data_IF_905070935364
#
_entry.id   IF_905070935364
#
_cell.length_a   1.000
_cell.length_b   1.000
_cell.length_c   1.000
_cell.angle_alpha   90.00
_cell.angle_beta   90.00
_cell.angle_gamma   90.00
#
_symmetry.space_group_name_H-M   'P 1'
#
loop_
_entity.id
_entity.type
_entity.pdbx_description
1 polymer ?
#
# COMPACT_ATOMS: atom_id res chain seq x y z
N UNK A 1 -26.53 -14.03 1.53
CA UNK A 1 -25.28 -13.95 0.76
C UNK A 1 -24.67 -13.21 0.00
N UNK A 2 -23.49 -11.86 0.60
CA UNK A 2 -23.15 -10.93 -0.56
C UNK A 2 -22.00 -11.52 -1.16
N UNK A 3 -22.51 -12.05 -2.49
CA UNK A 3 -21.60 -12.45 -3.22
C UNK A 3 -20.30 -11.52 -3.35
N UNK A 4 -19.34 -12.48 -2.85
CA UNK A 4 -17.86 -11.06 -2.31
C UNK A 4 -16.87 -11.66 -4.37
N UNK A 5 -17.86 -11.13 -5.20
CA UNK A 5 -17.00 -11.08 -6.60
C UNK A 5 -15.80 -10.78 -6.81
N UNK A 6 -14.85 -11.03 -6.85
CA UNK A 6 -13.34 -10.09 -7.13
C UNK A 6 -13.18 -9.10 -7.95
N UNK A 7 -12.99 -7.86 -7.44
CA UNK A 7 -12.71 -7.30 -8.49
C UNK A 7 -11.21 -7.22 -9.17
N UNK A 8 -10.93 -6.47 -9.94
CA UNK A 8 -9.54 -6.72 -10.66
C UNK A 8 -9.15 -4.71 -10.31
N UNK A 9 -7.82 -4.75 -10.18
CA UNK A 9 -7.42 -3.82 -9.72
C UNK A 9 -6.68 -3.17 -11.15
N UNK A 10 -7.05 -2.01 -11.33
CA UNK A 10 -6.27 -1.01 -12.78
C UNK A 10 -6.79 -1.68 -13.71
N UNK A 11 -6.06 -1.14 -14.86
CA UNK A 11 -6.10 -1.53 -16.37
C UNK A 11 -5.13 -2.82 -16.35
N UNK A 12 -6.06 -4.21 -17.03
CA UNK A 12 -5.47 -5.38 -17.31
C UNK A 12 -4.13 -5.28 -18.32
N UNK A 13 -3.48 -3.98 -18.72
CA UNK A 13 -2.33 -3.96 -19.77
C UNK A 13 -1.38 -3.74 -18.78
N UNK A 14 -1.34 -2.96 -17.68
CA UNK A 14 -0.19 -2.65 -16.48
C UNK A 14 0.20 -4.06 -16.29
N UNK A 15 2.04 -3.79 -16.31
CA UNK A 15 2.59 -4.21 -15.65
C UNK A 15 3.16 -4.37 -14.39
N UNK A 16 2.68 -4.80 -13.35
CA UNK A 16 3.22 -4.59 -11.81
C UNK A 16 3.85 -5.93 -10.95
N UNK A 17 4.78 -5.70 -10.16
CA UNK A 17 5.34 -6.84 -9.53
C UNK A 17 5.45 -7.17 -8.08
N UNK A 18 5.29 -8.16 -7.64
CA UNK A 18 5.58 -8.08 -6.33
C UNK A 18 4.18 -8.17 -5.16
N UNK A 19 4.42 -7.68 -4.18
CA UNK A 19 3.17 -7.82 -3.34
C UNK A 19 2.83 -6.26 -3.48
N UNK A 20 1.64 -6.22 -3.17
CA UNK A 20 0.97 -4.81 -3.01
C UNK A 20 1.24 -4.47 -1.82
N UNK A 21 0.55 -3.03 -1.35
CA UNK A 21 0.56 -2.42 -0.46
C UNK A 21 -1.00 -1.84 -0.25
N UNK A 22 -1.79 -1.84 0.78
CA UNK A 22 -2.82 -1.10 0.87
C UNK A 22 -2.74 -0.38 2.20
N UNK A 23 -3.49 1.31 1.66
CA UNK A 23 -3.82 1.95 3.07
C UNK A 23 -5.50 2.73 2.32
N UNK A 24 -6.14 2.63 4.25
CA UNK A 24 -7.25 3.36 3.74
C UNK A 24 -6.93 4.88 4.21
N UNK A 25 -7.37 5.55 3.14
CA UNK A 25 -7.06 6.94 3.00
C UNK A 25 -8.27 8.05 3.39
N UNK A 26 -8.44 9.11 3.48
CA UNK A 26 -9.21 9.94 4.55
C UNK A 26 -9.47 10.70 3.05
N UNK A 27 -8.95 10.63 2.42
CA UNK A 27 -9.45 11.75 1.34
C UNK A 27 -10.89 11.67 0.70
N UNK A 28 -11.46 12.23 -0.13
CA UNK A 28 -13.03 12.83 -0.65
C UNK A 28 -13.63 12.70 0.84
N UNK A 29 -15.01 12.29 0.53
CA UNK A 29 -16.06 12.54 1.81
C UNK A 29 -16.00 11.43 2.78
N UNK A 30 -15.76 10.02 2.10
CA UNK A 30 -15.48 8.79 3.06
C UNK A 30 -14.08 8.18 2.92
N UNK A 31 -13.40 8.68 2.45
CA UNK A 31 -12.02 8.07 2.68
C UNK A 31 -12.01 7.20 1.07
N UNK A 32 -10.86 6.73 0.98
CA UNK A 32 -10.55 5.58 -0.22
C UNK A 32 -9.94 4.93 -0.11
N UNK A 33 -10.09 3.74 -0.67
CA UNK A 33 -9.28 2.47 -0.48
C UNK A 33 -7.86 3.06 -1.15
N UNK A 34 -6.70 2.94 -0.96
CA UNK A 34 -5.49 3.27 -1.72
C UNK A 34 -4.60 1.61 -1.87
N UNK A 35 -3.75 1.99 -3.08
CA UNK A 35 -3.25 0.72 -3.44
C UNK A 35 -1.83 1.08 -3.58
N UNK A 36 -1.06 0.86 -3.17
CA UNK A 36 0.26 0.66 -3.55
C UNK A 36 1.16 -0.38 -4.74
N UNK A 37 1.89 -0.28 -6.07
CA UNK A 37 2.26 -1.60 -6.55
C UNK A 37 3.63 -0.81 -7.44
N UNK A 38 4.37 -2.00 -7.47
CA UNK A 38 5.76 -1.59 -8.25
C UNK A 38 5.90 -1.78 -9.80
N UNK A 39 5.77 -1.31 -10.59
CA UNK A 39 5.90 -1.30 -11.79
C UNK A 39 7.15 -2.21 -12.27
N UNK A 40 6.81 -3.02 -13.35
CA UNK A 40 7.68 -4.11 -13.65
C UNK A 40 8.97 -3.89 -14.64
N UNK A 41 9.04 -2.60 -14.72
CA UNK A 41 10.03 -1.02 -15.48
C UNK A 41 10.57 -0.60 -14.68
N UNK A 42 10.05 0.10 -14.33
CA UNK A 42 10.11 1.09 -13.39
C UNK A 42 9.36 2.51 -12.36
N UNK A 43 9.80 2.75 -11.29
CA UNK A 43 8.40 3.30 -10.75
C UNK A 43 7.69 2.67 -9.74
N UNK A 44 6.26 3.00 -9.83
CA UNK A 44 5.48 2.88 -8.47
C UNK A 44 3.99 3.30 -9.70
N UNK A 45 3.13 2.39 -9.06
CA UNK A 45 1.76 2.78 -9.26
C UNK A 45 1.05 3.19 -8.26
N UNK A 46 0.20 3.86 -7.78
CA UNK A 46 -0.75 3.90 -6.75
C UNK A 46 -1.86 3.58 -7.54
N UNK A 47 -3.34 3.27 -6.79
CA UNK A 47 -4.56 3.03 -7.42
C UNK A 47 -5.06 3.62 -6.29
N UNK A 48 -6.43 3.71 -6.58
CA UNK A 48 -7.49 4.73 -5.22
C UNK A 48 -8.67 3.65 -5.66
N UNK A 49 -9.64 3.15 -5.00
CA UNK A 49 -10.81 3.02 -4.97
C UNK A 49 -12.03 3.84 -4.09
N UNK A 50 -12.99 4.36 -4.79
CA UNK A 50 -13.56 5.12 -4.10
C UNK A 50 -14.60 5.02 -3.76
N UNK A 51 -14.55 4.76 -1.97
CA UNK A 51 -15.41 4.88 -0.67
C UNK A 51 -17.04 5.32 -0.87
N UNK A 52 -17.05 6.47 -1.43
CA UNK A 52 -18.23 6.93 -2.07
C UNK A 52 -19.59 5.80 -2.28
N UNK A 53 -20.47 6.58 -1.48
CA UNK A 53 -21.83 5.84 -1.82
C UNK A 53 -22.80 6.37 -3.46
N UNK A 54 -23.15 5.69 -3.85
CA UNK A 54 -24.12 6.02 -5.23
C UNK A 54 -24.84 7.00 -4.70
N UNK A 55 -25.33 7.59 -3.81
CA UNK A 55 -26.06 8.77 -3.15
C UNK A 55 -24.87 9.88 -3.13
N UNK A 56 -23.90 9.87 -2.90
CA UNK A 56 -23.13 11.09 -2.37
C UNK A 56 -22.74 11.82 -3.88
N UNK A 57 -22.94 13.25 -3.84
CA UNK A 57 -22.58 14.00 -5.11
C UNK A 57 -21.11 13.74 -5.48
N UNK A 58 -21.51 13.25 -7.06
CA UNK A 58 -19.96 13.18 -7.56
C UNK A 58 -19.27 14.37 -7.53
N UNK A 59 -17.75 13.93 -7.47
CA UNK A 59 -16.69 14.53 -7.77
C UNK A 59 -16.55 14.48 -9.14
N UNK A 60 -15.94 15.31 -9.26
CA UNK A 60 -15.55 16.28 -10.61
C UNK A 60 -14.66 15.22 -11.25
N UNK A 61 -14.83 14.48 -12.51
CA UNK A 61 -13.47 13.82 -12.85
C UNK A 61 -13.16 12.61 -12.23
N UNK A 62 -13.69 12.02 -11.26
CA UNK A 62 -13.33 11.22 -9.95
C UNK A 62 -13.99 9.75 -10.96
N UNK A 63 -13.47 8.41 -10.24
CA UNK A 63 -14.22 7.23 -10.36
C UNK A 63 -15.04 6.75 -9.73
N UNK A 64 -16.21 6.41 -10.32
CA UNK A 64 -17.04 5.52 -9.75
C UNK A 64 -17.28 4.94 -8.58
N UNK A 65 -18.38 5.44 -8.14
CA UNK A 65 -18.41 4.37 -6.79
C UNK A 65 -18.20 3.04 -6.66
N UNK A 66 -17.35 2.46 -5.61
CA UNK A 66 -16.86 1.12 -5.92
C UNK A 66 -15.94 0.95 -6.95
N UNK A 67 -15.72 1.56 -7.60
CA UNK A 67 -14.34 1.15 -8.59
C UNK A 67 -13.06 1.68 -8.09
N UNK A 68 -12.39 1.03 -8.96
CA UNK A 68 -10.67 1.52 -8.66
C UNK A 68 -9.89 2.18 -10.35
N UNK A 69 -9.26 3.32 -9.98
CA UNK A 69 -8.70 4.48 -11.05
C UNK A 69 -7.94 3.32 -11.78
N UNK A 70 -7.72 3.95 -12.60
CA UNK A 70 -6.88 3.15 -14.10
C UNK A 70 -5.17 3.82 -13.51
N UNK A 71 -5.01 4.20 -12.05
CA UNK A 71 -3.94 4.50 -11.18
C UNK A 71 -2.83 5.37 -11.98
N UNK A 72 -1.62 6.02 -11.14
CA UNK A 72 -1.53 7.13 -11.60
C UNK A 72 0.36 6.40 -11.41
N UNK A 73 1.26 6.57 -12.04
CA UNK A 73 2.13 6.36 -12.41
C UNK A 73 3.57 7.56 -11.65
N UNK A 74 3.90 6.98 -10.77
CA UNK A 74 5.37 7.79 -10.21
C UNK A 74 6.31 7.06 -9.75
N UNK A 75 7.32 8.37 -9.08
CA UNK A 75 8.91 7.59 -8.90
C UNK A 75 9.74 7.03 -10.19
N UNK A 76 9.42 7.28 -11.05
CA UNK A 76 10.27 6.58 -12.45
C UNK A 76 11.49 6.57 -12.01
N UNK A 77 12.31 6.43 -13.20
CA UNK A 77 14.04 6.80 -13.19
C UNK A 77 14.71 5.25 -12.20
N UNK A 78 13.87 4.46 -11.27
CA UNK A 78 14.46 3.54 -10.08
C UNK A 78 13.15 2.37 -10.45
N UNK A 79 13.65 1.23 -10.42
CA UNK A 79 13.38 0.07 -9.88
C UNK A 79 13.05 -0.46 -8.50
N UNK A 80 12.02 -0.69 -8.87
CA UNK A 80 11.34 -1.24 -6.93
C UNK A 80 11.13 -2.36 -7.09
N UNK A 81 11.09 -3.29 -6.23
CA UNK A 81 11.36 -4.65 -5.57
C UNK A 81 10.00 -4.68 -4.60
N UNK A 82 9.71 -3.95 -3.61
CA UNK A 82 8.94 -3.71 -2.69
C UNK A 82 8.02 -2.74 -2.48
N UNK A 83 7.01 -1.81 -2.00
CA UNK A 83 7.20 -0.57 -1.22
C UNK A 83 5.43 -0.90 -0.44
N UNK A 84 6.00 -0.17 0.61
CA UNK A 84 4.22 -0.18 1.62
C UNK A 84 3.84 1.83 1.45
N UNK A 85 2.72 1.32 1.69
CA UNK A 85 1.85 2.73 2.17
C UNK A 85 1.23 2.99 2.85
N UNK A 86 0.98 3.88 4.12
CA UNK A 86 -0.27 3.48 5.12
C UNK A 86 -0.39 5.61 5.13
N UNK A 87 -2.01 5.60 5.98
CA UNK A 87 -2.03 6.64 6.14
C UNK A 87 -1.47 7.28 7.26
N UNK A 88 -1.16 8.97 6.51
CA UNK A 88 -0.40 9.98 8.15
C UNK A 88 -1.67 10.32 8.71
N UNK A 89 -1.51 10.34 9.75
CA UNK A 89 -2.31 11.03 10.96
C UNK A 89 -1.87 12.67 10.80
N UNK A 90 -0.64 13.19 10.97
CA UNK A 90 -0.09 14.27 10.69
C UNK A 90 -0.46 15.14 9.51
N UNK A 91 -1.11 16.43 9.52
CA UNK A 91 -0.97 17.80 8.33
C UNK A 91 -2.32 17.09 7.64
N UNK A 92 -2.56 18.35 6.31
CA UNK A 92 -3.63 17.68 5.73
C UNK A 92 -3.01 16.40 4.31
N UNK A 93 -1.65 16.24 4.52
CA UNK A 93 -0.78 15.32 3.73
C UNK A 93 -1.33 13.73 4.64
N UNK A 94 -1.76 13.11 3.14
CA UNK A 94 -2.32 11.79 3.92
C UNK A 94 -1.54 10.58 3.73
N UNK A 95 -0.97 10.58 2.76
CA UNK A 95 -0.24 9.22 2.63
C UNK A 95 1.44 9.25 2.79
N UNK A 96 1.87 7.73 3.39
CA UNK A 96 3.24 7.78 3.75
C UNK A 96 4.01 6.76 2.83
N UNK A 97 5.05 6.96 2.22
CA UNK A 97 5.36 5.84 1.42
C UNK A 97 6.82 5.07 1.41
N UNK A 98 7.20 4.28 1.94
CA UNK A 98 8.54 3.45 1.98
C UNK A 98 8.45 2.49 0.53
N UNK A 99 9.77 2.63 -0.14
CA UNK A 99 10.00 1.68 -1.24
C UNK A 99 11.70 1.27 -2.00
N UNK A 100 11.60 -0.18 -1.71
CA UNK A 100 12.61 -0.43 -1.61
C UNK A 100 13.38 -0.62 -3.27
N UNK A 101 14.61 0.03 -3.56
CA UNK A 101 14.81 -0.37 -5.00
C UNK A 101 15.30 -1.68 -5.35
N UNK A 102 15.54 -1.99 -6.34
CA UNK A 102 16.46 -3.12 -6.88
C UNK A 102 18.37 -3.37 -6.14
N UNK A 103 18.70 -2.10 -5.77
CA UNK A 103 19.95 -1.80 -5.21
C UNK A 103 19.88 -1.86 -3.82
N UNK A 104 18.87 -2.26 -2.97
CA UNK A 104 18.63 -2.48 -1.75
C UNK A 104 18.66 -1.17 -0.84
N UNK A 105 17.89 0.01 -1.68
CA UNK A 105 17.93 1.51 -1.08
C UNK A 105 16.72 1.74 -0.65
N UNK A 106 16.22 1.89 0.49
CA UNK A 106 15.12 2.24 1.31
C UNK A 106 14.56 3.74 0.86
N UNK A 107 13.85 3.96 0.19
CA UNK A 107 13.54 5.60 -0.04
C UNK A 107 12.45 5.90 0.47
N UNK A 108 12.11 7.00 0.69
CA UNK A 108 10.64 7.85 1.92
C UNK A 108 10.71 8.31 1.07
N UNK A 109 9.26 8.71 0.83
CA UNK A 109 7.99 9.25 -0.05
C UNK A 109 6.40 9.87 0.93
N UNK A 110 6.18 11.06 0.35
CA UNK A 110 5.18 11.11 1.08
C UNK A 110 3.88 11.89 0.09
N UNK A 111 2.99 11.94 -0.16
CA UNK A 111 1.91 12.47 -0.96
C UNK A 111 1.56 13.79 -0.61
N UNK A 112 0.91 14.89 -1.14
CA UNK A 112 0.80 15.96 -0.95
C UNK A 112 -0.47 16.38 -1.56
N UNK A 113 -1.82 17.30 -1.30
CA UNK A 113 -2.76 17.77 -2.37
C UNK A 113 -2.03 19.15 -3.55
N UNK A 114 -0.74 19.06 -2.87
CA UNK A 114 -0.70 20.33 -4.09
C UNK A 114 0.56 20.00 -5.17
N UNK A 115 1.36 18.99 -4.73
CA UNK A 115 2.32 18.51 -5.34
C UNK A 115 2.20 16.80 -6.21
N UNK A 116 1.53 16.24 -5.57
CA UNK A 116 1.45 14.40 -5.32
C UNK A 116 2.58 14.24 -4.78
N UNK A 117 3.53 13.20 -5.14
CA UNK A 117 3.92 12.32 -4.92
C UNK A 117 5.62 12.68 -4.33
N UNK A 118 5.90 12.82 -3.77
CA UNK A 118 7.19 13.71 -3.59
C UNK A 118 8.22 12.69 -2.76
N UNK A 119 9.84 12.65 -3.55
CA UNK A 119 10.64 11.65 -2.60
C UNK A 119 11.55 12.93 -1.81
N UNK A 120 11.60 11.98 -0.21
CA UNK A 120 12.47 13.13 0.68
C UNK A 120 13.95 12.88 0.03
N UNK A 121 15.04 13.84 0.37
CA UNK A 121 16.45 13.79 0.20
C UNK A 121 17.07 13.11 1.21
N UNK A 122 16.66 12.26 1.85
CA UNK A 122 16.91 11.27 3.09
C UNK A 122 16.44 10.11 3.05
N UNK A 123 16.74 9.03 2.61
CA UNK A 123 17.04 7.43 2.67
C UNK A 123 16.29 7.12 4.09
N UNK A 124 15.63 6.12 4.24
CA UNK A 124 15.30 5.65 5.86
C UNK A 124 16.30 4.42 5.60
N UNK A 125 17.10 3.98 5.16
CA UNK A 125 17.86 2.21 5.22
C UNK A 125 18.88 2.10 3.83
N UNK A 126 19.69 1.92 3.49
CA UNK A 126 20.57 1.23 2.88
C UNK A 126 20.72 -0.72 3.03
N UNK A 127 21.00 -0.92 1.95
CA UNK A 127 21.99 -2.46 2.03
C UNK A 127 20.39 -3.74 2.31
N UNK A 128 19.37 -2.76 1.81
CA UNK A 128 17.98 -3.70 3.02
C UNK A 128 17.67 -4.64 1.42
N UNK A 129 17.04 -5.81 2.00
CA UNK A 129 16.28 -6.97 1.11
C UNK A 129 14.91 -7.00 1.71
N UNK A 130 14.32 -6.79 2.35
CA UNK A 130 13.38 -6.88 2.71
C UNK A 130 12.99 -5.68 4.12
N UNK A 131 11.08 -5.40 3.90
CA UNK A 131 10.87 -4.57 4.67
C UNK A 131 9.66 -4.40 5.58
N UNK A 132 9.28 -3.86 6.45
CA UNK A 132 8.05 -3.63 7.09
C UNK A 132 7.67 -2.07 7.56
N UNK A 133 6.63 -1.17 7.68
CA UNK A 133 6.34 -0.30 8.30
C UNK A 133 5.07 -0.36 8.49
N UNK A 134 4.90 0.13 9.80
CA UNK A 134 3.74 0.50 10.57
C UNK A 134 3.86 2.28 10.94
N UNK A 135 2.10 2.73 11.08
CA UNK A 135 2.61 3.73 11.39
C UNK A 135 0.90 4.15 12.60
N UNK A 136 2.19 4.69 14.04
CA UNK A 136 0.78 5.19 14.66
C UNK A 136 1.19 6.36 15.51
N UNK A 137 0.37 6.83 15.53
CA UNK A 137 0.37 8.28 16.44
C UNK A 137 1.32 9.63 15.81
N UNK A 138 1.60 8.90 14.31
CA UNK A 138 2.23 10.34 13.70
C UNK A 138 3.98 9.42 13.86
N UNK A 139 4.23 8.44 13.97
CA UNK A 139 5.34 8.06 14.48
C UNK A 139 5.43 6.50 13.16
N UNK A 140 6.48 6.65 12.19
CA UNK A 140 6.99 5.48 11.18
C UNK A 140 7.69 5.02 12.08
N UNK A 141 7.48 3.68 12.28
CA UNK A 141 8.39 2.48 12.37
C UNK A 141 8.64 1.65 11.33
N UNK A 142 9.69 1.11 11.45
CA UNK A 142 10.22 0.10 10.04
C UNK A 142 10.72 -0.82 10.90
N UNK A 143 10.91 -1.81 10.20
CA UNK A 143 11.67 -3.32 10.08
C UNK A 143 12.65 -3.55 9.09
N UNK A 144 13.81 -3.72 9.06
CA UNK A 144 14.70 -4.10 7.88
C UNK A 144 15.05 -5.18 8.21
N UNK A 145 15.27 -5.69 7.03
CA UNK A 145 16.07 -7.18 6.89
C UNK A 145 17.44 -7.52 5.52
N UNK A 146 18.43 -7.37 6.30
CA UNK A 146 19.85 -6.87 4.95
C UNK A 146 19.61 -8.15 4.34
N UNK A 147 20.93 -8.30 3.48
CA UNK A 147 21.59 -9.00 2.34
C UNK A 147 22.28 -10.59 3.73
N UNK A 148 22.53 -10.09 4.26
CA UNK A 148 22.83 -10.69 5.41
C UNK A 148 22.48 -11.39 6.34
N UNK A 149 20.76 -11.27 6.52
CA UNK A 149 19.95 -11.92 6.90
C UNK A 149 19.65 -10.88 8.71
N UNK A 150 20.39 -9.59 8.63
CA UNK A 150 20.99 -8.88 10.05
C UNK A 150 18.76 -8.04 10.00
N UNK A 151 18.42 -8.04 11.30
CA UNK A 151 17.10 -7.64 11.54
C UNK A 151 17.68 -5.67 11.88
N UNK A 152 17.68 -4.82 11.27
CA UNK A 152 17.21 -3.36 11.82
C UNK A 152 16.05 -2.78 12.05
N UNK A 153 15.86 -2.12 13.29
CA UNK A 153 14.74 -1.53 13.14
C UNK A 153 14.72 0.47 13.24
N UNK A 154 13.86 0.91 12.93
CA UNK A 154 14.22 2.63 12.74
C UNK A 154 13.01 2.69 13.00
N UNK A 155 12.40 4.24 13.82
CA UNK A 155 11.92 5.01 13.97
C UNK A 155 11.81 6.26 13.31
N UNK A 156 10.88 7.04 12.78
CA UNK A 156 10.66 8.28 12.46
C UNK A 156 9.89 9.08 13.20
N UNK A 157 9.94 10.24 14.17
CA UNK A 157 8.97 10.75 14.96
C UNK A 157 8.34 11.65 13.86
N UNK A 158 7.37 11.84 14.75
CA UNK A 158 6.14 13.33 13.98
C UNK A 158 6.40 14.54 13.99
N UNK A 159 7.86 14.87 14.78
CA UNK A 159 8.72 16.09 14.45
C UNK A 159 9.36 16.42 13.80
N UNK A 160 9.30 17.39 12.71
CA UNK A 160 9.77 17.59 11.30
C UNK A 160 8.98 17.02 10.10
N UNK A 161 7.97 16.66 10.33
CA UNK A 161 6.99 16.00 9.30
C UNK A 161 7.12 17.68 8.32
N UNK A 162 7.00 17.44 7.01
CA UNK A 162 6.86 16.16 6.17
C UNK A 162 8.28 15.79 5.91
N UNK A 163 9.61 16.52 6.56
CA UNK A 163 10.98 16.12 5.63
C UNK A 163 11.09 14.38 6.43
N UNK A 164 10.73 14.37 7.61
CA UNK A 164 11.30 13.60 8.79
C UNK A 164 12.57 13.18 8.76
N UNK A 165 13.12 12.52 10.16
CA UNK A 165 14.76 11.93 10.24
C UNK A 165 14.13 10.28 10.38
N UNK A 166 15.36 9.30 10.77
CA UNK A 166 15.20 8.50 11.30
C UNK A 166 16.41 7.56 12.31
N UNK A 167 15.81 7.20 12.95
CA UNK A 167 17.03 6.64 14.17
C UNK A 167 16.62 5.19 14.42
N UNK A 168 17.57 4.58 14.91
CA UNK A 168 17.74 3.26 15.48
C UNK A 168 16.28 3.17 16.66
N UNK A 169 16.22 2.24 16.55
CA UNK A 169 14.76 1.59 17.14
C UNK A 169 14.84 0.13 17.57
N UNK A 170 14.58 -0.08 19.23
CA UNK A 170 14.39 -1.34 19.50
C UNK A 170 14.02 -2.75 19.22
N UNK A 171 12.75 -1.66 18.52
CA UNK A 171 11.84 -3.03 17.99
C UNK A 171 10.78 -2.26 16.85
N UNK A 172 10.09 -3.13 15.99
CA UNK A 172 9.62 -2.78 14.84
C UNK A 172 8.63 -3.81 14.33
N UNK A 173 8.25 -3.66 13.75
CA UNK A 173 6.79 -4.56 12.82
C UNK A 173 7.30 -5.77 12.40
N UNK A 174 6.63 -7.25 12.47
CA UNK A 174 6.99 -8.05 11.86
C UNK A 174 7.14 -7.98 10.30
N UNK A 175 8.04 -8.47 9.96
CA UNK A 175 8.35 -9.01 8.53
C UNK A 175 7.09 -9.46 7.68
N UNK A 176 6.54 -10.61 8.39
CA UNK A 176 5.69 -11.22 7.74
C UNK A 176 4.19 -10.47 7.53
N UNK A 177 3.80 -10.18 6.39
CA UNK A 177 2.79 -9.67 6.21
C UNK A 177 1.65 -10.76 5.03
N UNK A 178 1.61 -11.78 5.09
CA UNK A 178 0.45 -12.53 3.84
C UNK A 178 -0.82 -12.88 4.60
N UNK A 179 -1.63 -12.59 4.07
CA UNK A 179 -3.01 -12.82 4.20
C UNK A 179 -3.73 -13.67 3.73
N UNK A 180 -2.83 -14.81 2.75
CA UNK A 180 -3.62 -16.20 2.33
C UNK A 180 -4.67 -16.70 2.89
N UNK A 181 -4.66 -17.20 4.22
CA UNK A 181 -5.62 -17.66 4.88
C UNK A 181 -6.78 -17.24 4.88
N UNK A 182 -6.41 -15.30 5.11
CA UNK A 182 -7.62 -14.80 5.19
C UNK A 182 -8.89 -14.49 4.19
N UNK A 183 -7.71 -14.62 3.00
CA UNK A 183 -8.04 -14.94 1.28
C UNK A 183 -9.23 -16.48 0.98
N UNK A 184 -8.41 -17.32 2.01
CA UNK A 184 -9.13 -18.74 1.88
C UNK A 184 -10.28 -18.77 2.42
N UNK A 185 -10.60 -18.05 3.81
CA UNK A 185 -11.56 -17.90 4.65
C UNK A 185 -12.89 -17.09 3.67
N UNK A 186 -12.29 -16.26 3.55
CA UNK A 186 -13.65 -15.24 1.94
C UNK A 186 -13.84 -16.31 1.40
N UNK A 187 -13.06 -17.82 0.69
CA UNK A 187 -13.92 -18.43 0.02
C UNK A 187 -13.19 -18.08 -1.82
N UNK A 188 -11.62 -17.38 -1.26
CA UNK A 188 -10.57 -17.37 -2.65
C UNK A 188 -9.71 -18.52 -2.49
N UNK A 189 -10.16 -19.33 -3.83
CA UNK A 189 -9.05 -20.53 -3.91
C UNK A 189 -7.59 -20.17 -3.69
N UNK A 190 -6.74 -21.26 -2.97
CA UNK A 190 -5.75 -20.59 -2.71
C UNK A 190 -4.60 -20.65 -4.06
N UNK A 191 -4.83 -22.29 -4.70
CA UNK A 191 -4.63 -21.89 -6.40
C UNK A 191 -4.25 -21.01 -6.97
N UNK A 192 -5.12 -20.30 -7.07
CA UNK A 192 -5.77 -18.65 -7.62
C UNK A 192 -4.42 -17.33 -7.13
N UNK A 193 -3.91 -18.24 -6.28
CA UNK A 193 -2.99 -16.75 -5.22
C UNK A 193 -1.99 -16.90 -5.41
N UNK A 194 -0.88 -16.12 -6.16
CA UNK A 194 0.14 -16.38 -6.41
C UNK A 194 1.25 -15.99 -4.97
N UNK A 195 2.15 -16.66 -4.75
CA UNK A 195 2.39 -17.24 -3.47
C UNK A 195 3.15 -15.75 -2.72
N UNK A 196 2.79 -15.42 -1.68
CA UNK A 196 3.63 -14.47 -0.97
C UNK A 196 2.96 -12.47 -1.51
N UNK A 197 1.73 -13.05 -2.33
CA UNK A 197 1.30 -11.71 -2.67
C UNK A 197 0.51 -11.23 -1.73
N UNK A 198 -0.57 -11.89 -0.89
CA UNK A 198 -2.31 -11.79 -0.37
C UNK A 198 -1.34 -10.52 0.68
N UNK A 199 -2.48 -10.11 0.99
CA UNK A 199 -2.56 -8.22 1.56
C UNK A 199 -3.73 -8.29 2.18
N UNK A 200 -3.68 -7.72 3.25
CA UNK A 200 -5.05 -7.57 3.97
C UNK A 200 -4.91 -5.76 4.61
N UNK A 201 -6.10 -5.25 4.52
CA UNK A 201 -6.32 -3.97 5.04
C UNK A 201 -7.58 -3.52 5.91
N UNK A 202 -8.07 -3.13 7.14
CA UNK A 202 -9.19 -2.33 7.32
C UNK A 202 -9.29 -1.21 6.96
N UNK A 203 -10.72 -0.93 6.25
CA UNK A 203 -11.33 -0.39 6.00
C UNK A 203 -12.94 0.16 6.51
N UNK A 204 -12.74 1.09 6.91
CA UNK A 204 -14.09 1.83 7.50
C UNK A 204 -15.45 1.83 6.40
N UNK A 205 -15.14 1.44 5.27
CA UNK A 205 -16.36 1.19 4.03
C UNK A 205 -17.30 0.07 4.60
N UNK A 206 -18.36 0.60 4.05
CA UNK A 206 -19.70 -0.52 4.73
C UNK A 206 -19.47 -0.86 6.03
N UNK A 207 -19.27 0.53 6.98
CA UNK A 207 -19.34 0.22 8.67
C UNK A 207 -17.88 -0.39 8.89
N UNK A 208 -17.39 -1.06 7.88
CA UNK A 208 -15.89 -1.77 9.18
C UNK A 208 -16.15 -3.39 7.62
N UNK A 209 -14.66 -3.19 7.24
CA UNK A 209 -14.72 -4.54 5.75
C UNK A 209 -12.77 -4.74 6.61
N UNK A 210 -12.61 -5.99 5.88
CA UNK A 210 -11.32 -6.65 6.02
C UNK A 210 -11.08 -6.67 4.11
N UNK A 211 -10.04 -5.49 3.63
CA UNK A 211 -9.83 -5.65 2.47
C UNK A 211 -8.95 -6.02 2.06
N UNK A 212 -9.36 -7.80 1.28
CA UNK A 212 -7.73 -8.57 0.94
C UNK A 212 -7.77 -8.26 -0.80
N UNK A 213 -6.78 -8.18 -0.98
CA UNK A 213 -5.57 -8.34 -2.24
C UNK A 213 -4.62 -9.17 -2.21
N UNK A 214 -4.63 -9.43 -3.81
CA UNK A 214 -3.77 -10.83 -4.29
C UNK A 214 -2.92 -10.47 -5.44
N UNK A 215 -2.22 -11.41 -6.23
CA UNK A 215 -2.14 -11.74 -7.36
C UNK A 215 -2.45 -12.66 -7.93
N UNK A 216 -3.36 -12.78 -9.53
CA UNK A 216 -3.87 -13.59 -9.76
C UNK A 216 -2.79 -14.56 -10.69
N UNK A 217 -2.85 -15.73 -9.72
CA UNK A 217 -1.96 -17.35 -10.29
C UNK A 217 -1.61 -17.10 -11.67
N UNK A 218 -2.66 -17.04 -12.82
CA UNK A 218 -2.39 -17.33 -13.69
C UNK A 218 -2.34 -16.16 -15.00
N UNK A 219 -2.75 -15.03 -14.71
CA UNK A 219 -2.66 -14.09 -14.93
C UNK A 219 -1.76 -12.63 -14.42
N UNK A 220 -0.92 -13.04 -13.23
CA UNK A 220 -0.28 -12.01 -12.64
C UNK A 220 -0.88 -10.58 -12.15
N UNK A 221 -2.53 -10.20 -12.91
CA UNK A 221 -3.21 -9.43 -12.53
C UNK A 221 -3.50 -8.95 -10.70
N UNK A 222 -3.45 -7.91 -10.63
CA UNK A 222 -3.86 -7.46 -9.01
C UNK A 222 -5.84 -7.62 -8.78
N UNK A 223 -5.75 -8.70 -7.70
CA UNK A 223 -7.47 -9.20 -7.34
C UNK A 223 -7.52 -7.95 -6.29
N UNK A 224 -9.10 -7.69 -5.53
CA UNK A 224 -9.49 -6.95 -4.75
C UNK A 224 -10.62 -7.78 -4.14
N UNK A 225 -11.12 -8.10 -3.18
CA UNK A 225 -12.80 -8.58 -2.40
C UNK A 225 -12.72 -8.10 -0.94
N UNK A 226 -13.61 -7.67 -0.42
CA UNK A 226 -14.28 -6.81 0.37
C UNK A 226 -14.34 -7.92 1.43
N UNK A 227 -13.94 -8.64 2.29
CA UNK A 227 -14.64 -9.13 3.51
C UNK A 227 -15.52 -8.39 4.82
N UNK A 228 -16.75 -8.99 5.44
CA UNK A 228 -16.79 -8.27 6.25
C UNK A 228 -16.49 -8.55 7.80
N UNK A 229 -16.35 -7.93 8.52
CA UNK A 229 -16.21 -8.11 9.77
C UNK A 229 -16.96 -8.93 10.68
N UNK A 230 -16.88 -10.22 11.54
CA UNK A 230 -17.89 -10.70 12.37
C UNK A 230 -17.54 -9.91 13.56
#
# INVERSE_FOLDING_TARGET
MNSLTPLHVGPSHLRTLGPVSLAQGVYGARGNLELLACDAHDGLWVFWCNADLPTDPPADGDVGPGQWSDGLHFAAGDRYTRAQIVQSVLGPDHLEVLALTAQGILQSWYWSPEHGFLRRPTDAADSVRTFALAHEHGVLRVTTETSSGELRHFRSEAAGYPERSWADASEGPGLDDDALAALVAAGVAADDVEAGTARAARSTRGGGTLELTWRDAATGGIRHVAASLE
#
